data_IF_818985895719
#
_entry.id   IF_818985895719
#
_cell.length_a   1.000
_cell.length_b   1.000
_cell.length_c   1.000
_cell.angle_alpha   90.00
_cell.angle_beta   90.00
_cell.angle_gamma   90.00
#
_symmetry.space_group_name_H-M   'P 1'
#
loop_
_entity.id
_entity.type
_entity.pdbx_description
1 polymer ?
#
# COMPACT_ATOMS: atom_id res chain seq x y z
N UNK A 1 -16.73 6.54 -24.63
CA UNK A 1 -17.77 7.09 -23.93
C UNK A 1 -16.72 6.94 -21.97
N UNK A 2 -17.19 8.44 -22.14
CA UNK A 2 -16.97 8.40 -20.77
C UNK A 2 -17.77 7.60 -19.51
N UNK A 3 -17.28 6.71 -18.62
CA UNK A 3 -18.14 6.21 -17.64
C UNK A 3 -18.36 7.60 -16.70
N UNK A 4 -19.82 7.18 -16.08
CA UNK A 4 -20.26 8.25 -15.51
C UNK A 4 -19.75 8.16 -14.05
N UNK A 5 -19.20 9.53 -13.27
CA UNK A 5 -18.68 9.24 -11.68
C UNK A 5 -18.74 8.01 -11.33
N UNK A 6 -20.30 7.52 -10.87
CA UNK A 6 -20.50 6.47 -10.35
C UNK A 6 -20.18 5.40 -10.73
N UNK A 7 -19.90 4.96 -11.89
CA UNK A 7 -19.41 3.80 -12.54
C UNK A 7 -18.41 3.74 -12.07
N UNK A 8 -17.19 4.57 -12.75
CA UNK A 8 -15.86 4.88 -12.33
C UNK A 8 -15.31 4.30 -10.72
N UNK A 9 -16.48 4.65 -9.97
CA UNK A 9 -16.16 4.83 -8.32
C UNK A 9 -16.45 3.17 -7.76
N UNK A 10 -17.37 2.62 -8.24
CA UNK A 10 -17.81 1.39 -8.55
C UNK A 10 -16.75 0.38 -9.18
N UNK A 11 -16.07 0.78 -10.30
CA UNK A 11 -15.38 -0.05 -10.82
C UNK A 11 -13.99 -0.08 -9.96
N UNK A 12 -13.72 1.12 -9.45
CA UNK A 12 -12.25 1.19 -8.56
C UNK A 12 -12.09 0.70 -6.90
N UNK A 13 -13.35 0.84 -7.06
CA UNK A 13 -13.75 -0.08 -5.43
C UNK A 13 -13.73 -1.73 -5.69
N UNK A 14 -13.97 -2.20 -6.94
CA UNK A 14 -14.32 -3.41 -7.50
C UNK A 14 -12.54 -4.28 -7.34
N UNK A 15 -11.66 -3.34 -8.54
CA UNK A 15 -10.71 -3.39 -8.48
C UNK A 15 -9.71 -3.57 -7.47
N UNK A 16 -9.89 -2.50 -6.27
CA UNK A 16 -9.34 -2.58 -4.84
C UNK A 16 -9.37 -3.37 -4.16
N UNK A 17 -10.81 -4.51 -4.22
CA UNK A 17 -11.00 -5.42 -3.87
C UNK A 17 -10.38 -6.78 -4.25
N UNK A 18 -10.56 -6.38 -5.56
CA UNK A 18 -9.73 -8.17 -6.06
C UNK A 18 -8.20 -7.63 -5.76
N UNK A 19 -7.82 -6.76 -6.36
CA UNK A 19 -6.25 -6.40 -5.27
C UNK A 19 -6.14 -7.39 -4.25
N UNK A 20 -7.01 -6.89 -3.16
CA UNK A 20 -7.02 -7.26 -1.81
C UNK A 20 -6.50 -8.59 -1.41
N UNK A 21 -7.99 -9.35 -2.76
CA UNK A 21 -8.05 -11.23 -2.30
C UNK A 21 -6.39 -11.75 -2.98
N UNK A 22 -6.70 -11.02 -4.42
CA UNK A 22 -5.15 -11.28 -4.91
C UNK A 22 -3.66 -11.34 -4.18
N UNK A 23 -4.02 -10.46 -2.80
CA UNK A 23 -2.93 -10.51 -1.53
C UNK A 23 -1.32 -9.48 -2.53
N UNK A 24 -2.10 -8.67 -3.45
CA UNK A 24 -1.24 -7.34 -3.79
C UNK A 24 -0.72 -6.47 -2.97
N UNK A 25 0.27 -5.97 -3.02
CA UNK A 25 1.18 -5.12 -1.77
C UNK A 25 0.96 -3.63 -2.26
N UNK A 26 -0.34 -2.86 -1.73
CA UNK A 26 -0.91 -1.78 -1.76
C UNK A 26 -0.35 -0.48 -1.22
N UNK A 27 -0.30 0.20 -1.89
CA UNK A 27 -0.09 1.62 -1.02
C UNK A 27 -0.99 3.20 -1.41
N UNK A 28 -1.88 3.39 -0.74
CA UNK A 28 -2.61 4.49 -0.56
C UNK A 28 -1.68 5.55 0.07
N UNK A 29 -1.97 6.42 -1.35
CA UNK A 29 -1.07 7.99 -0.95
C UNK A 29 -1.81 8.86 -1.19
N UNK A 30 -1.58 9.83 -0.52
CA UNK A 30 -2.30 11.58 -0.60
C UNK A 30 -2.08 12.13 0.72
N UNK A 31 -2.00 13.27 0.27
CA UNK A 31 -2.10 14.48 2.00
C UNK A 31 -2.39 14.54 2.92
N UNK A 32 -2.45 15.20 3.38
CA UNK A 32 -3.29 15.23 4.92
C UNK A 32 -4.76 15.26 4.63
N UNK A 33 -5.47 14.45 5.51
CA UNK A 33 -7.00 14.29 5.27
C UNK A 33 -7.20 14.15 4.31
N UNK A 34 -7.09 13.75 3.50
CA UNK A 34 -7.35 12.87 2.31
C UNK A 34 -8.19 12.04 2.16
N UNK A 35 -8.12 11.10 3.02
CA UNK A 35 -9.00 9.90 3.27
C UNK A 35 -8.05 8.55 3.38
N UNK A 36 -7.00 8.70 3.28
CA UNK A 36 -5.94 7.69 3.66
C UNK A 36 -6.12 6.46 4.54
N UNK A 37 -6.54 6.90 5.31
CA UNK A 37 -6.78 6.09 7.08
C UNK A 37 -8.10 5.29 6.64
N UNK A 38 -9.31 6.06 5.99
CA UNK A 38 -10.37 5.44 5.47
C UNK A 38 -10.31 4.83 4.35
N UNK A 39 -9.77 4.74 3.61
CA UNK A 39 -9.52 3.75 2.28
C UNK A 39 -9.14 2.43 2.99
N UNK A 40 -7.90 2.54 3.67
CA UNK A 40 -7.20 1.33 4.23
C UNK A 40 -7.67 0.75 5.14
N UNK A 41 -8.63 1.35 6.01
CA UNK A 41 -9.64 0.91 7.08
C UNK A 41 -10.77 0.06 5.51
N UNK A 42 -10.98 -0.11 4.85
CA UNK A 42 -11.92 -0.34 3.91
C UNK A 42 -11.28 -1.38 3.33
N UNK A 43 -10.05 -1.56 2.74
CA UNK A 43 -9.26 -2.72 2.57
C UNK A 43 -8.99 -3.16 3.61
N UNK A 44 -8.71 -3.43 4.56
CA UNK A 44 -8.69 -4.21 5.92
C UNK A 44 -10.12 -4.92 5.94
N UNK A 45 -11.08 -4.14 6.03
CA UNK A 45 -12.48 -4.76 6.24
C UNK A 45 -12.80 -6.08 4.85
N UNK A 46 -12.09 -6.08 3.75
CA UNK A 46 -12.41 -7.23 3.01
C UNK A 46 -11.03 -8.42 3.27
N UNK A 47 -10.16 -7.91 4.56
CA UNK A 47 -9.66 -9.82 5.01
C UNK A 47 -10.00 -9.56 6.20
N UNK A 48 -11.09 -9.44 6.85
CA UNK A 48 -11.87 -9.79 8.09
C UNK A 48 -12.48 -11.29 7.44
N UNK A 49 -12.55 -11.90 6.99
CA UNK A 49 -13.30 -13.16 6.53
C UNK A 49 -12.32 -14.13 6.19
N UNK A 50 -10.72 -13.25 5.86
CA UNK A 50 -9.39 -14.53 5.60
C UNK A 50 -9.24 -15.02 6.82
N UNK A 51 -8.62 -16.41 6.71
CA UNK A 51 -8.19 -17.31 7.54
C UNK A 51 -6.37 -16.43 7.70
N UNK A 52 -6.20 -15.68 7.05
CA UNK A 52 -4.81 -14.60 7.22
C UNK A 52 -4.65 -14.26 8.36
N UNK A 53 -2.98 -15.03 8.86
CA UNK A 53 -2.58 -14.51 10.05
C UNK A 53 -2.29 -12.86 9.55
N UNK A 54 -2.71 -11.51 9.94
CA UNK A 54 -2.59 -10.45 10.10
C UNK A 54 -1.55 -9.54 11.47
N UNK A 55 -0.33 -9.16 11.24
CA UNK A 55 0.45 -8.57 11.62
C UNK A 55 0.17 -6.71 11.39
N UNK A 56 -0.44 -6.56 12.03
CA UNK A 56 -0.54 -4.61 12.26
C UNK A 56 0.07 -3.94 12.89
N UNK A 57 1.21 -2.76 12.13
CA UNK A 57 2.35 -1.98 12.35
C UNK A 57 1.62 -0.55 12.34
N UNK A 58 1.55 0.14 13.69
CA UNK A 58 1.63 1.31 13.26
C UNK A 58 1.83 1.76 14.46
N UNK A 59 2.09 3.79 14.61
CA UNK A 59 2.87 4.56 15.53
C UNK A 59 1.70 5.18 16.27
N UNK A 60 0.36 4.93 15.74
CA UNK A 60 -1.02 6.19 16.76
C UNK A 60 -1.72 4.97 16.23
N UNK A 61 -3.01 4.11 16.84
CA UNK A 61 -3.73 3.35 16.79
C UNK A 61 -4.94 3.91 15.94
N UNK A 62 -5.32 4.02 14.23
CA UNK A 62 -5.90 4.73 13.49
C UNK A 62 -6.77 3.32 12.72
N UNK A 63 -5.63 2.23 12.47
CA UNK A 63 -6.65 1.47 11.81
C UNK A 63 -7.27 0.38 12.40
N UNK A 64 -8.13 0.04 11.60
CA UNK A 64 -9.30 -1.17 12.38
C UNK A 64 -9.07 -2.16 10.94
N UNK A 65 -8.94 -3.11 12.06
CA UNK A 65 -8.96 -4.57 11.49
C UNK A 65 -9.61 -5.57 12.05
N UNK A 66 -10.46 -6.30 11.71
CA UNK A 66 -11.39 -7.39 11.85
C UNK A 66 -10.78 -9.04 12.08
N UNK A 67 -9.23 -8.89 11.38
CA UNK A 67 -9.37 -10.42 10.87
C UNK A 67 -9.17 -11.56 12.38
N UNK A 68 -9.64 -12.39 12.25
CA UNK A 68 -9.87 -13.87 12.96
C UNK A 68 -8.51 -13.99 14.19
N UNK A 69 -7.08 -13.89 13.38
CA UNK A 69 -5.95 -13.51 13.68
C UNK A 69 -5.00 -12.43 13.86
N UNK A 70 -5.56 -11.74 14.50
CA UNK A 70 -4.56 -10.03 14.58
C UNK A 70 -3.81 -10.22 15.58
N UNK A 71 -2.79 -9.58 15.10
CA UNK A 71 -1.80 -9.31 16.32
C UNK A 71 -1.27 -7.69 15.77
N UNK A 72 -1.19 -6.70 16.36
CA UNK A 72 -1.20 -5.32 16.36
C UNK A 72 0.17 -4.99 17.13
N UNK A 73 1.11 -4.33 16.37
CA UNK A 73 2.28 -3.62 17.01
C UNK A 73 2.44 -2.25 17.31
N UNK A 74 2.98 -1.87 18.10
CA UNK A 74 2.46 0.00 17.85
C UNK A 74 4.65 0.06 18.46
N UNK A 75 4.44 1.21 18.01
CA UNK A 75 6.02 1.83 18.45
C UNK A 75 5.89 1.91 19.66
N UNK A 76 7.46 2.36 20.37
CA UNK A 76 7.27 3.18 21.43
C UNK A 76 8.62 3.89 21.62
N UNK A 77 8.44 5.25 21.56
CA UNK A 77 9.40 6.42 21.92
C UNK A 77 10.93 5.50 22.49
N UNK A 78 11.97 5.26 22.25
CA UNK A 78 13.32 5.03 23.02
C UNK A 78 13.00 3.89 23.24
N UNK A 79 12.03 2.48 22.66
CA UNK A 79 12.22 1.40 22.94
C UNK A 79 11.95 0.50 21.37
N UNK A 80 10.88 1.17 20.66
CA UNK A 80 10.98 0.48 19.46
C UNK A 80 10.02 1.03 18.47
N UNK A 81 11.41 0.67 17.06
CA UNK A 81 10.50 1.57 15.96
C UNK A 81 10.05 0.83 15.30
N UNK A 82 9.33 1.28 13.73
CA UNK A 82 8.76 0.79 13.09
C UNK A 82 9.50 0.30 11.95
N UNK A 83 11.07 0.06 11.63
CA UNK A 83 11.58 -0.79 11.53
C UNK A 83 12.39 -2.12 12.46
N UNK A 84 12.02 -2.15 13.70
CA UNK A 84 12.29 -3.38 14.46
C UNK A 84 10.43 -3.71 15.03
N UNK A 85 9.75 -3.36 14.63
CA UNK A 85 8.56 -3.68 14.20
C UNK A 85 8.55 -5.00 13.04
N UNK A 86 8.50 -4.30 12.36
CA UNK A 86 8.61 -4.82 10.93
C UNK A 86 9.57 -6.11 11.12
N UNK A 87 10.91 -5.88 11.22
CA UNK A 87 11.84 -7.13 11.88
C UNK A 87 11.21 -7.98 12.54
N UNK A 88 10.39 -8.11 13.58
CA UNK A 88 10.30 -8.29 14.69
C UNK A 88 8.75 -9.12 14.24
N UNK A 89 8.19 -8.70 13.24
CA UNK A 89 6.75 -9.38 12.73
C UNK A 89 7.16 -10.47 12.08
N UNK A 90 8.56 -10.35 11.08
CA UNK A 90 8.47 -11.55 10.40
C UNK A 90 9.25 -13.01 11.36
N UNK A 91 9.15 -12.57 12.47
CA UNK A 91 9.44 -13.98 13.49
C UNK A 91 8.12 -14.57 13.86
N UNK A 92 6.57 -13.58 13.94
CA UNK A 92 5.50 -14.06 14.23
C UNK A 92 4.79 -14.77 13.40
N UNK A 93 5.71 -15.31 12.28
CA UNK A 93 4.65 -15.89 10.98
C UNK A 93 3.52 -15.30 10.13
N UNK A 94 3.37 -14.13 9.72
CA UNK A 94 2.46 -13.28 9.01
C UNK A 94 1.87 -13.77 8.10
N UNK A 95 1.02 -13.98 7.61
CA UNK A 95 0.28 -14.22 6.07
C UNK A 95 0.41 -12.37 5.39
N UNK A 96 0.38 -11.28 6.10
CA UNK A 96 0.27 -10.42 5.75
C UNK A 96 0.58 -9.35 6.70
N UNK A 97 1.00 -8.33 6.82
CA UNK A 97 1.68 -6.70 6.84
C UNK A 97 1.43 -5.70 6.74
N UNK A 98 0.38 -5.32 7.39
CA UNK A 98 -0.14 -3.87 7.46
C UNK A 98 0.61 -2.96 8.07
N UNK A 99 0.62 -1.23 7.55
CA UNK A 99 1.12 -0.79 8.05
C UNK A 99 0.56 0.68 8.13
N UNK A 100 0.33 1.24 9.33
CA UNK A 100 -0.45 2.59 9.38
C UNK A 100 0.55 3.50 8.21
N UNK A 101 1.55 3.97 8.25
CA UNK A 101 2.41 4.93 7.52
C UNK A 101 4.07 4.50 7.24
N UNK A 102 4.18 4.63 6.03
CA UNK A 102 5.12 4.67 5.36
C UNK A 102 5.77 6.01 5.40
N UNK A 103 7.16 6.41 6.44
CA UNK A 103 7.73 7.91 6.43
C UNK A 103 9.03 8.02 6.69
N UNK A 104 9.90 6.67 6.77
CA UNK A 104 11.14 7.00 6.98
C UNK A 104 11.79 5.46 6.70
N UNK A 105 13.09 5.00 7.18
CA UNK A 105 13.69 3.78 6.85
C UNK A 105 13.19 2.17 7.38
N UNK A 106 12.07 2.30 7.91
CA UNK A 106 10.91 1.15 7.70
C UNK A 106 10.72 1.14 6.26
N UNK A 107 10.72 1.55 5.49
CA UNK A 107 10.35 1.84 4.06
C UNK A 107 11.22 0.53 3.39
N UNK A 108 12.30 0.40 3.93
CA UNK A 108 13.32 -0.68 3.11
C UNK A 108 13.10 -2.30 3.80
N UNK A 109 13.10 -2.36 4.73
CA UNK A 109 12.55 -3.25 5.78
C UNK A 109 11.00 -4.06 5.18
N UNK A 110 10.10 -2.99 4.61
CA UNK A 110 8.90 -3.48 5.20
C UNK A 110 8.93 -4.06 2.99
N UNK A 111 9.50 -3.38 2.05
CA UNK A 111 9.43 -3.90 0.72
C UNK A 111 10.52 -5.24 1.11
N UNK A 112 11.25 -5.11 1.66
CA UNK A 112 11.74 -6.67 2.01
C UNK A 112 10.89 -7.81 2.57
N UNK A 113 10.15 -7.28 3.51
CA UNK A 113 8.86 -7.82 3.94
C UNK A 113 8.13 -8.80 2.89
N UNK A 114 7.71 -7.64 2.03
CA UNK A 114 6.69 -7.91 1.15
C UNK A 114 6.47 -8.74 0.18
N UNK A 115 8.01 -8.03 -0.55
CA UNK A 115 8.54 -8.82 -1.37
C UNK A 115 9.08 -10.66 -1.49
N UNK A 116 9.74 -11.01 -0.06
CA UNK A 116 9.90 -12.41 0.04
C UNK A 116 8.99 -13.14 0.96
N UNK A 117 7.77 -13.36 0.55
CA UNK A 117 6.74 -14.36 1.35
C UNK A 117 5.96 -13.85 1.79
N UNK A 118 5.89 -12.46 2.07
CA UNK A 118 4.56 -11.69 2.85
C UNK A 118 3.99 -11.15 1.97
N UNK A 119 3.14 -10.98 1.03
CA UNK A 119 2.38 -10.18 -0.20
C UNK A 119 1.08 -10.05 0.48
N UNK A 120 0.51 -9.23 0.02
CA UNK A 120 -0.71 -8.65 0.63
C UNK A 120 -0.53 -7.22 1.74
N UNK A 121 0.61 -6.81 1.88
CA UNK A 121 0.58 -5.82 2.46
C UNK A 121 0.14 -4.56 1.95
N UNK A 122 -0.77 -3.78 2.70
CA UNK A 122 -1.58 -2.22 2.77
C UNK A 122 -1.01 -1.41 3.50
N UNK A 123 -0.14 -0.39 2.97
CA UNK A 123 0.36 0.67 3.64
C UNK A 123 0.01 2.34 3.27
N UNK A 124 -0.45 3.20 4.35
CA UNK A 124 -0.52 4.51 3.70
C UNK A 124 1.09 4.92 3.47
N UNK A 125 1.46 6.28 2.75
CA UNK A 125 2.08 6.74 2.28
C UNK A 125 1.90 8.59 2.50
N UNK A 126 2.88 9.32 2.00
CA UNK A 126 2.71 10.87 1.51
C UNK A 126 3.11 11.31 0.28
N UNK A 127 1.97 11.47 -0.70
CA UNK A 127 2.36 11.46 -2.24
C UNK A 127 1.53 11.83 -2.69
N UNK A 128 1.41 12.83 -4.28
CA UNK A 128 0.44 13.57 -4.64
C UNK A 128 0.48 12.93 -5.74
N UNK A 129 0.41 11.89 -6.35
CA UNK A 129 0.46 11.12 -7.79
C UNK A 129 1.33 9.44 -7.46
N UNK A 130 0.51 8.74 -8.20
CA UNK A 130 1.30 7.58 -8.02
C UNK A 130 3.12 7.36 -8.50
N UNK A 131 3.19 7.96 -9.50
CA UNK A 131 4.85 8.31 -9.68
C UNK A 131 5.43 8.75 -8.40
N UNK A 132 5.02 9.45 -8.08
CA UNK A 132 5.57 10.57 -6.95
C UNK A 132 5.67 9.36 -5.35
N UNK A 133 4.90 8.43 -5.35
CA UNK A 133 4.60 7.63 -4.12
C UNK A 133 6.10 6.31 -4.57
N UNK A 134 5.84 6.13 -5.61
CA UNK A 134 7.65 5.35 -5.91
C UNK A 134 8.85 6.02 -5.56
N UNK A 135 8.94 7.63 -6.16
CA UNK A 135 9.63 8.73 -5.57
C UNK A 135 10.13 8.97 -4.03
N UNK A 136 8.75 8.91 -3.51
CA UNK A 136 8.55 9.41 -2.48
C UNK A 136 9.53 7.70 -1.49
N UNK A 137 9.11 6.51 -1.91
CA UNK A 137 9.73 5.44 -1.54
C UNK A 137 11.24 5.70 -1.14
N UNK A 138 12.02 5.85 -2.96
CA UNK A 138 13.29 5.83 -2.82
C UNK A 138 13.66 6.94 -1.70
N UNK A 139 13.09 8.24 -1.43
CA UNK A 139 14.15 9.19 -0.67
C UNK A 139 13.92 8.53 0.69
N UNK A 140 12.48 7.94 0.89
CA UNK A 140 12.38 7.39 2.55
C UNK A 140 13.73 6.05 2.11
N UNK A 141 14.08 5.06 1.63
CA UNK A 141 15.11 4.33 1.46
C UNK A 141 16.49 4.52 1.80
N UNK A 142 16.78 5.87 0.99
CA UNK A 142 18.17 6.43 0.64
C UNK A 142 18.36 7.09 2.16
N UNK A 143 17.39 7.19 3.17
CA UNK A 143 18.12 7.34 4.62
C UNK A 143 18.85 6.29 5.25
N UNK A 144 18.63 5.10 4.61
CA UNK A 144 19.24 4.18 5.04
C UNK A 144 20.14 3.37 4.46
N UNK A 145 20.12 3.78 3.08
CA UNK A 145 21.36 2.92 2.02
C UNK A 145 21.10 4.16 1.02
N UNK A 146 23.00 3.54 0.65
CA UNK A 146 23.44 4.88 -0.80
C UNK A 146 23.00 4.54 -2.09
N UNK A 147 22.47 3.53 -2.29
CA UNK A 147 22.41 2.73 -3.50
C UNK A 147 20.23 2.29 -3.24
N UNK A 148 19.61 3.12 -3.84
CA UNK A 148 17.55 2.11 -3.96
C UNK A 148 18.02 1.79 -4.83
N UNK A 149 17.38 0.72 -4.21
CA UNK A 149 16.96 -0.65 -5.34
C UNK A 149 15.59 -0.95 -6.29
N UNK A 150 15.55 0.34 -7.19
CA UNK A 150 14.63 0.59 -7.21
C UNK A 150 13.73 -0.64 -8.06
N UNK A 151 14.49 -1.60 -8.38
CA UNK A 151 14.06 -3.04 -8.89
C UNK A 151 13.01 -3.79 -7.91
N UNK A 152 13.87 -4.00 -6.39
CA UNK A 152 12.61 -3.95 -5.57
C UNK A 152 11.62 -3.29 -5.18
N UNK A 153 11.42 -2.19 -5.65
CA UNK A 153 10.44 -1.65 -5.36
C UNK A 153 9.40 -1.69 -6.23
N UNK A 154 9.96 -1.64 -7.47
CA UNK A 154 9.10 -2.03 -8.83
C UNK A 154 8.44 -3.53 -8.84
N UNK A 155 9.49 -4.74 -8.53
CA UNK A 155 8.50 -5.79 -8.02
C UNK A 155 7.93 -6.14 -7.17
N UNK A 156 7.93 -5.28 -5.84
CA UNK A 156 7.77 -5.34 -4.77
C UNK A 156 6.11 -4.46 -4.16
N UNK A 157 5.72 -3.81 -5.27
CA UNK A 157 4.31 -2.78 -5.11
C UNK A 157 3.77 -3.01 -6.22
N UNK A 158 2.56 -3.43 -6.46
CA UNK A 158 1.74 -3.89 -7.60
C UNK A 158 0.73 -2.76 -7.45
N UNK A 159 0.33 -2.04 -6.59
CA UNK A 159 -1.40 -1.03 -6.85
C UNK A 159 -0.70 0.03 -5.88
N UNK A 160 -1.01 1.47 -6.83
CA UNK A 160 -1.11 2.73 -5.78
C UNK A 160 -2.40 3.49 -6.00
N UNK A 161 -3.14 3.94 -5.15
CA UNK A 161 -4.22 4.45 -4.80
C UNK A 161 -4.05 5.64 -4.57
N UNK A 162 -4.26 6.60 -5.46
CA UNK A 162 -3.69 8.00 -4.85
C UNK A 162 -5.30 9.03 -4.47
N UNK A 163 -5.49 9.21 -3.19
CA UNK A 163 -6.39 10.11 -2.82
C UNK A 163 -6.07 11.94 -2.73
N UNK A 164 -7.27 12.33 -3.37
CA UNK A 164 -6.82 14.16 -3.06
C UNK A 164 -8.52 14.40 -2.96
N UNK A 165 -8.35 15.95 -2.00
CA UNK A 165 -9.21 16.65 -1.87
C UNK A 165 -9.69 17.30 -2.94
N UNK A 166 -11.06 17.08 -3.13
CA UNK A 166 -11.65 18.10 -4.24
C UNK A 166 -12.86 18.84 -3.72
N UNK A 167 -12.86 20.30 -3.60
CA UNK A 167 -13.51 20.94 -2.46
C UNK A 167 -13.85 20.54 -1.21
N UNK A 168 -15.20 20.42 -0.78
CA UNK A 168 -15.47 19.62 0.39
C UNK A 168 -15.18 18.45 0.33
N UNK A 169 -14.92 17.10 -0.76
CA UNK A 169 -15.21 15.95 -0.77
C UNK A 169 -13.86 15.42 -1.08
N UNK A 170 -13.25 14.26 -0.99
CA UNK A 170 -12.17 13.34 -1.13
C UNK A 170 -12.73 12.57 -2.41
N UNK A 171 -11.90 12.22 -3.64
CA UNK A 171 -11.80 11.25 -4.46
C UNK A 171 -10.51 10.76 -4.85
N UNK A 172 -10.86 9.25 -4.85
CA UNK A 172 -9.53 8.30 -5.70
C UNK A 172 -9.52 8.93 -7.07
N UNK A 173 -8.16 9.90 -6.94
CA UNK A 173 -7.60 10.56 -8.32
C UNK A 173 -6.92 9.22 -9.29
N UNK A 174 -5.95 8.56 -8.90
CA UNK A 174 -5.16 8.02 -9.44
C UNK A 174 -5.48 6.43 -9.29
N UNK A 175 -5.61 5.52 -9.94
CA UNK A 175 -5.25 3.88 -9.15
C UNK A 175 -4.51 3.11 -10.60
N UNK A 176 -3.16 3.09 -10.21
CA UNK A 176 -1.96 2.80 -10.98
C UNK A 176 -1.58 1.27 -10.51
N UNK A 177 -1.32 0.35 -11.61
CA UNK A 177 -0.60 -0.56 -11.38
C UNK A 177 0.91 -0.54 -11.40
N UNK A 178 1.68 -0.56 -10.92
CA UNK A 178 3.08 -0.65 -11.22
C UNK A 178 3.53 -2.23 -11.91
N UNK A 179 4.06 -1.64 -12.99
CA UNK A 179 4.81 -3.47 -13.77
C UNK A 179 6.28 -3.60 -13.44
N UNK A 180 7.22 -2.29 -13.92
CA UNK A 180 8.10 -3.20 -14.27
C UNK A 180 8.86 -1.39 -13.86
N UNK A 181 10.71 -1.78 -14.25
CA UNK A 181 11.49 -0.27 -14.68
C UNK A 181 11.72 -1.40 -15.94
N UNK A 182 11.23 0.06 -16.99
CA UNK A 182 11.83 0.05 -18.65
C UNK A 182 13.10 0.24 -18.76
N UNK A 183 13.48 0.19 -19.98
CA UNK A 183 14.88 0.23 -20.50
C UNK A 183 15.65 1.48 -20.23
N UNK A 184 14.99 2.38 -19.49
CA UNK A 184 15.75 3.61 -19.06
C UNK A 184 16.11 3.59 -17.39
N UNK A 185 15.61 2.57 -17.12
CA UNK A 185 15.18 2.59 -15.48
C UNK A 185 13.86 2.76 -14.82
N UNK A 186 13.28 3.90 -15.07
CA UNK A 186 11.99 4.27 -15.30
C UNK A 186 10.84 3.75 -15.31
N UNK A 187 10.43 4.09 -13.84
CA UNK A 187 8.83 3.32 -13.57
C UNK A 187 7.97 2.92 -14.74
N UNK A 188 7.18 1.93 -14.80
CA UNK A 188 6.29 1.78 -15.56
C UNK A 188 4.91 1.39 -15.03
N UNK A 189 4.09 2.60 -15.22
CA UNK A 189 2.91 2.74 -14.42
C UNK A 189 1.77 2.42 -15.79
N UNK A 190 0.57 1.40 -15.45
CA UNK A 190 -0.55 1.64 -15.95
C UNK A 190 -1.73 1.88 -15.40
N UNK A 191 -2.74 2.83 -15.60
CA UNK A 191 -4.32 2.35 -15.49
C UNK A 191 -4.61 1.02 -14.75
N UNK A 192 -4.90 0.98 -13.45
CA UNK A 192 -5.85 -0.64 -13.14
C UNK A 192 -7.34 -1.19 -14.15
N UNK A 193 -6.61 -2.08 -14.62
CA UNK A 193 -7.55 -2.37 -16.30
C UNK A 193 -8.93 -2.39 -15.54
N UNK A 194 -10.04 -1.91 -16.75
CA UNK A 194 -11.37 -2.19 -16.63
C UNK A 194 -11.48 -3.75 -16.38
N UNK A 195 -12.05 -5.06 -15.55
CA UNK A 195 -12.69 -6.02 -15.38
C UNK A 195 -13.65 -6.06 -16.78
N UNK A 196 -13.58 -5.87 -17.47
CA UNK A 196 -14.98 -5.96 -18.55
C UNK A 196 -13.42 -6.29 -19.84
N UNK A 197 -13.84 -8.01 -20.36
CA UNK A 197 -12.67 -8.17 -21.96
C UNK A 197 -12.17 -7.50 -22.67
N UNK A 198 -11.24 -7.21 -22.07
CA UNK A 198 -10.35 -7.23 -23.83
C UNK A 198 -10.77 -8.04 -24.67
N UNK A 199 -11.16 -7.51 -25.50
CA UNK A 199 -11.10 -8.89 -26.93
C UNK A 199 -9.36 -8.74 -27.48
N UNK A 200 -9.50 -9.90 -27.19
CA UNK A 200 -7.35 -10.43 -27.80
C UNK A 200 -7.96 -9.22 -29.24
#
# INVERSE_FOLDING_TARGET
RRLSSAASDVYKRQALGAAVAERKNILVAGGTSTGKTTLTNALLAEISSSPDRVVLIEDTRELQCAAPNLVSLRTKDGVATLSDLVRSALRLRPDRIPIGEVRGAEALDLLKAWGTGHPGGIGTIHAGSALGTLRRLEQLIQESVVTVPRALIAETIDVIAVLVRDGAGRRLAELAKVRALDASGEYVLVPLPHTQGDPS
#
